data_IF_160983127416
#
_entry.id   IF_160983127416
#
_cell.length_a   1.000
_cell.length_b   1.000
_cell.length_c   1.000
_cell.angle_alpha   90.00
_cell.angle_beta   90.00
_cell.angle_gamma   90.00
#
_symmetry.space_group_name_H-M   'P 1'
#
loop_
_entity.id
_entity.type
_entity.pdbx_description
1 polymer ?
#
# COMPACT_ATOMS: atom_id res chain seq x y z
N UNK A 1 -34.21 -0.13 15.10
CA UNK A 1 -34.04 -0.53 16.03
C UNK A 1 -32.64 -0.50 16.70
N UNK A 2 -32.24 0.53 16.87
CA UNK A 2 -30.49 1.04 17.84
C UNK A 2 -30.53 0.02 19.21
N UNK A 3 -29.67 -0.37 19.56
CA UNK A 3 -29.27 -0.87 21.13
C UNK A 3 -27.79 -0.40 21.43
N UNK A 4 -28.04 0.76 21.73
CA UNK A 4 -26.89 1.54 22.59
C UNK A 4 -26.23 0.91 24.37
N UNK A 5 -25.30 0.61 24.46
CA UNK A 5 -24.55 -0.03 25.26
C UNK A 5 -23.58 1.56 25.86
N UNK A 6 -24.12 1.67 27.23
CA UNK A 6 -23.27 2.69 27.99
C UNK A 6 -22.10 1.88 28.67
N UNK A 7 -20.97 2.15 28.10
CA UNK A 7 -19.49 2.51 28.84
C UNK A 7 -19.80 3.38 30.24
N UNK A 8 -19.78 2.55 31.21
CA UNK A 8 -19.37 3.14 32.75
C UNK A 8 -18.01 3.46 33.11
N UNK A 9 -18.17 5.11 33.44
CA UNK A 9 -16.86 5.62 33.80
C UNK A 9 -16.23 5.27 35.06
N UNK A 10 -15.20 5.03 35.05
CA UNK A 10 -14.70 4.68 36.74
C UNK A 10 -14.35 6.29 37.20
N UNK A 11 -15.08 6.95 38.45
CA UNK A 11 -14.65 7.57 39.18
C UNK A 11 -13.95 7.88 40.54
N UNK A 12 -13.45 8.05 40.99
CA UNK A 12 -12.39 7.63 42.03
C UNK A 12 -12.25 9.02 42.91
N UNK A 13 -13.04 9.21 43.24
CA UNK A 13 -12.66 10.89 45.05
C UNK A 13 -12.33 10.09 46.35
N UNK A 14 -11.36 10.14 46.69
CA UNK A 14 -10.73 9.52 47.81
C UNK A 14 -10.53 10.43 48.63
N UNK A 15 -11.11 11.50 49.08
CA UNK A 15 -10.65 12.34 50.50
C UNK A 15 -10.06 11.72 51.40
N UNK A 16 -8.91 11.81 52.61
CA UNK A 16 -9.24 12.28 53.96
C UNK A 16 -8.05 13.25 53.96
N UNK A 17 -8.34 14.19 54.58
CA UNK A 17 -7.43 15.09 55.47
C UNK A 17 -6.94 14.57 56.51
N UNK A 18 -5.41 14.89 56.87
CA UNK A 18 -5.05 14.88 58.10
C UNK A 18 -4.23 15.98 58.33
N UNK A 19 -4.43 17.07 58.97
CA UNK A 19 -3.08 18.27 59.49
C UNK A 19 -2.86 17.68 60.57
N UNK A 20 -1.27 17.68 60.57
CA UNK A 20 -0.72 18.02 61.74
C UNK A 20 0.76 18.91 61.41
N UNK A 21 0.97 19.80 62.17
CA UNK A 21 1.54 20.83 62.59
C UNK A 21 2.27 20.77 63.82
N UNK A 22 3.79 21.00 63.78
CA UNK A 22 4.70 21.88 64.21
C UNK A 22 5.10 20.98 65.90
N UNK A 23 6.63 21.48 66.16
CA UNK A 23 7.24 20.80 67.26
C UNK A 23 7.88 19.24 66.97
N UNK A 24 8.84 19.56 67.33
CA UNK A 24 10.08 20.06 68.68
C UNK A 24 11.48 20.24 68.02
N UNK A 25 11.89 21.35 68.78
CA UNK A 25 13.08 21.58 69.25
C UNK A 25 13.78 21.27 69.86
N UNK A 26 14.88 20.42 70.19
CA UNK A 26 15.89 20.15 71.21
C UNK A 26 16.71 20.70 71.12
N UNK A 27 17.34 21.97 71.90
CA UNK A 27 18.71 22.11 72.68
C UNK A 27 19.30 21.34 72.78
N UNK A 28 20.76 20.88 72.64
CA UNK A 28 21.68 20.54 73.56
C UNK A 28 22.97 20.67 73.37
N UNK A 29 23.47 21.74 73.52
CA UNK A 29 24.86 22.20 73.66
C UNK A 29 25.53 21.14 74.42
N UNK A 30 27.24 20.55 73.19
CA UNK A 30 28.04 19.62 74.16
C UNK A 30 28.86 20.04 72.73
N UNK A 31 30.34 20.67 73.10
CA UNK A 31 31.60 21.23 72.99
C UNK A 31 32.57 20.07 72.04
N UNK A 32 32.61 20.93 70.60
CA UNK A 32 34.23 21.01 70.44
C UNK A 32 34.60 19.76 69.53
N UNK A 33 34.60 19.28 68.39
CA UNK A 33 35.73 18.71 67.86
C UNK A 33 36.01 19.09 66.24
N UNK A 34 36.78 19.97 65.79
CA UNK A 34 37.54 20.07 64.89
C UNK A 34 37.27 18.92 63.39
N UNK A 35 36.13 18.81 62.49
CA UNK A 35 36.45 17.91 61.20
C UNK A 35 35.62 18.42 60.18
N UNK A 36 35.95 18.20 59.59
CA UNK A 36 35.65 18.99 57.92
C UNK A 36 34.35 19.44 57.97
N UNK A 37 33.71 20.71 57.91
CA UNK A 37 32.08 21.21 58.91
C UNK A 37 30.89 20.00 57.43
N UNK A 38 30.16 18.84 58.13
CA UNK A 38 29.41 18.26 56.89
C UNK A 38 28.27 19.30 57.07
N UNK A 39 28.37 19.53 55.60
CA UNK A 39 27.32 20.09 54.65
C UNK A 39 26.13 20.31 55.45
N UNK A 40 25.56 21.63 56.06
CA UNK A 40 24.66 22.02 56.87
C UNK A 40 23.23 21.35 55.98
N UNK A 41 22.46 20.20 56.90
CA UNK A 41 21.15 19.44 56.39
C UNK A 41 20.69 20.15 55.76
N UNK A 42 20.67 21.59 55.76
CA UNK A 42 19.86 22.59 55.16
C UNK A 42 20.82 22.98 53.35
N UNK A 43 22.04 22.47 53.51
CA UNK A 43 22.73 22.46 52.20
C UNK A 43 22.81 21.50 51.34
N UNK A 44 23.09 20.23 52.00
CA UNK A 44 22.21 18.67 51.73
C UNK A 44 20.94 18.64 50.82
N UNK A 45 20.38 19.58 51.16
CA UNK A 45 18.61 19.51 50.89
C UNK A 45 18.93 20.40 49.44
N UNK A 46 19.59 21.63 49.57
CA UNK A 46 19.47 21.89 48.35
C UNK A 46 20.00 21.36 47.12
N UNK A 47 21.63 21.00 47.22
CA UNK A 47 22.11 20.24 46.47
C UNK A 47 21.18 19.10 45.91
N UNK A 48 20.73 18.66 46.56
CA UNK A 48 19.77 17.50 45.46
C UNK A 48 18.66 17.77 45.34
N UNK A 49 18.15 18.51 45.94
CA UNK A 49 17.52 19.87 45.01
C UNK A 49 17.83 20.04 43.56
N UNK A 50 19.12 20.74 43.50
CA UNK A 50 19.85 21.32 42.22
C UNK A 50 19.79 20.42 41.65
N UNK A 51 20.54 19.10 42.06
CA UNK A 51 20.56 17.78 41.27
C UNK A 51 19.33 17.32 40.22
N UNK A 52 18.12 17.19 41.35
CA UNK A 52 17.13 16.60 40.42
C UNK A 52 16.61 17.58 39.20
N UNK A 53 16.25 18.97 39.58
CA UNK A 53 16.41 19.81 38.89
C UNK A 53 17.21 19.92 37.20
N UNK A 54 18.66 19.25 38.10
CA UNK A 54 19.56 19.53 36.44
C UNK A 54 19.18 17.99 35.98
N UNK A 55 18.84 17.09 36.56
CA UNK A 55 18.51 15.77 35.83
C UNK A 55 16.87 16.11 34.71
N UNK A 56 15.71 16.60 35.68
CA UNK A 56 14.58 17.04 34.91
C UNK A 56 15.30 17.89 33.75
N UNK A 57 15.60 18.79 33.50
CA UNK A 57 16.45 19.89 32.64
C UNK A 57 17.29 18.77 31.18
N UNK A 58 17.94 17.96 31.87
CA UNK A 58 18.77 17.08 30.88
C UNK A 58 17.91 15.97 30.15
N UNK A 59 16.66 15.72 30.69
CA UNK A 59 15.57 14.99 30.43
C UNK A 59 14.78 15.45 29.44
N UNK A 60 14.49 16.85 29.25
CA UNK A 60 13.75 17.70 28.28
C UNK A 60 14.64 18.12 27.21
N UNK A 61 15.75 18.27 27.47
CA UNK A 61 16.74 18.88 26.09
C UNK A 61 16.96 17.49 25.43
N UNK A 62 16.87 16.71 26.04
CA UNK A 62 17.06 14.49 25.81
C UNK A 62 15.69 14.83 24.64
N UNK A 63 14.74 15.14 25.31
CA UNK A 63 13.05 14.78 24.33
C UNK A 63 13.07 15.60 23.64
N UNK A 64 13.83 17.17 23.28
CA UNK A 64 13.86 18.50 22.08
C UNK A 64 14.99 17.61 21.31
N UNK A 65 15.79 17.17 21.39
CA UNK A 65 16.85 16.94 20.54
C UNK A 65 16.57 15.43 19.72
N UNK A 66 15.77 14.07 20.22
CA UNK A 66 14.58 13.67 19.73
C UNK A 66 13.38 14.39 18.87
N UNK A 67 12.77 14.80 18.94
CA UNK A 67 11.80 15.58 18.54
C UNK A 67 12.27 16.34 17.21
N UNK A 68 13.67 16.76 17.38
CA UNK A 68 14.33 17.53 15.75
C UNK A 68 14.73 16.24 15.05
N UNK A 69 15.05 15.07 15.59
CA UNK A 69 15.34 14.01 14.59
C UNK A 69 14.17 13.60 13.84
N UNK A 70 12.92 13.29 14.82
CA UNK A 70 12.11 13.04 14.02
C UNK A 70 10.83 13.75 13.28
N UNK A 71 11.30 15.32 13.37
CA UNK A 71 10.43 16.03 12.50
C UNK A 71 11.22 16.54 11.40
N UNK A 72 11.21 16.21 10.32
CA UNK A 72 11.52 16.22 9.12
C UNK A 72 11.80 17.62 8.35
N UNK A 73 11.30 18.34 9.12
CA UNK A 73 11.23 20.52 8.57
C UNK A 73 12.72 20.95 9.68
N UNK A 74 12.76 19.96 11.17
CA UNK A 74 13.66 20.63 12.00
C UNK A 74 14.87 20.25 11.62
N UNK A 75 15.21 18.82 10.87
CA UNK A 75 16.41 18.59 10.29
C UNK A 75 17.33 19.47 8.86
N UNK A 76 16.37 19.67 8.31
CA UNK A 76 16.69 20.68 7.20
C UNK A 76 17.37 21.67 7.35
N UNK A 77 17.03 21.91 8.41
CA UNK A 77 18.02 23.65 9.11
C UNK A 77 19.73 23.17 9.64
N UNK A 78 19.77 22.06 10.05
CA UNK A 78 21.50 21.97 10.69
C UNK A 78 22.16 22.08 9.04
N UNK A 79 21.94 21.63 8.38
CA UNK A 79 22.85 22.53 6.87
C UNK A 79 23.56 24.04 7.28
N UNK A 80 22.43 24.53 8.10
CA UNK A 80 23.01 26.37 8.45
C UNK A 80 23.86 26.84 9.34
N UNK A 81 24.40 25.85 10.30
CA UNK A 81 25.17 25.70 11.34
C UNK A 81 24.04 26.37 12.82
N UNK A 82 22.75 26.97 12.51
CA UNK A 82 22.12 27.91 13.63
C UNK A 82 20.97 26.59 14.04
N UNK A 83 21.06 27.11 15.65
CA UNK A 83 20.41 26.14 16.30
C UNK A 83 18.91 26.57 16.55
N UNK A 84 18.03 25.22 16.32
CA UNK A 84 17.03 25.74 15.86
C UNK A 84 16.29 26.35 17.89
N UNK A 85 15.18 27.27 17.34
CA UNK A 85 14.59 27.89 19.13
C UNK A 85 13.77 26.92 19.60
N UNK A 86 13.67 26.62 21.02
CA UNK A 86 13.04 25.90 21.12
C UNK A 86 11.53 26.01 21.14
N UNK A 87 11.05 27.05 20.60
CA UNK A 87 9.52 27.92 20.06
C UNK A 87 9.43 27.28 18.48
N UNK A 88 10.56 27.15 17.64
CA UNK A 88 10.25 26.87 16.39
C UNK A 88 10.35 25.34 16.52
N UNK A 89 10.80 24.05 16.95
CA UNK A 89 10.92 23.41 17.38
C UNK A 89 9.05 22.48 17.39
N UNK A 90 9.31 23.43 18.36
CA UNK A 90 7.51 22.92 19.37
C UNK A 90 6.90 23.20 17.94
N UNK A 91 6.38 24.57 16.98
CA UNK A 91 5.85 24.66 16.20
C UNK A 91 5.81 23.19 15.01
N UNK A 92 7.26 23.76 14.27
CA UNK A 92 7.06 22.58 13.41
C UNK A 92 6.92 21.24 13.70
N UNK A 93 6.83 20.75 15.22
CA UNK A 93 6.14 19.57 15.40
C UNK A 93 4.83 19.34 15.45
N UNK A 94 4.47 20.94 15.81
CA UNK A 94 2.51 20.59 15.90
C UNK A 94 1.74 20.44 14.52
N UNK A 95 2.73 21.12 13.42
CA UNK A 95 2.47 21.30 11.95
C UNK A 95 2.71 19.78 11.40
N UNK A 96 4.19 18.92 11.67
CA UNK A 96 3.94 18.04 11.46
C UNK A 96 2.64 16.73 11.95
N UNK A 97 2.84 16.44 12.91
CA UNK A 97 1.44 16.16 14.12
C UNK A 97 0.02 16.21 12.77
N UNK A 98 0.08 17.72 12.59
CA UNK A 98 -1.46 17.69 11.68
C UNK A 98 -1.17 17.25 10.54
N UNK A 99 -0.26 17.54 9.52
CA UNK A 99 0.22 16.75 8.22
C UNK A 99 -0.09 15.44 8.15
N UNK A 100 0.74 14.65 9.39
CA UNK A 100 0.50 13.36 9.69
C UNK A 100 -0.82 12.65 10.00
N UNK A 101 -1.87 13.26 10.09
CA UNK A 101 -3.10 12.98 10.60
C UNK A 101 -3.75 13.33 9.40
N UNK A 102 -3.34 14.15 8.56
CA UNK A 102 -3.88 14.15 7.40
C UNK A 102 -3.82 13.59 6.45
N UNK A 103 -2.44 12.80 6.53
CA UNK A 103 -2.17 11.53 5.76
C UNK A 103 -2.93 10.21 5.98
N UNK A 104 -2.94 10.19 7.24
CA UNK A 104 -3.16 9.25 7.20
C UNK A 104 -4.74 8.75 7.28
N UNK A 105 -5.86 10.25 7.82
CA UNK A 105 -7.21 10.28 7.13
C UNK A 105 -7.06 9.98 5.31
N UNK A 106 -6.26 10.50 4.46
CA UNK A 106 -6.50 10.32 3.11
C UNK A 106 -6.39 8.70 2.97
N UNK A 107 -4.53 8.18 3.07
CA UNK A 107 -4.97 6.68 3.45
C UNK A 107 -6.09 6.05 3.79
N UNK A 108 -6.90 6.36 4.36
CA UNK A 108 -7.73 5.66 5.33
C UNK A 108 -9.16 5.93 4.60
N UNK A 109 -9.62 6.93 3.68
CA UNK A 109 -10.66 7.47 2.76
C UNK A 109 -10.32 6.08 1.45
N UNK A 110 -8.87 6.24 1.15
CA UNK A 110 -8.40 5.30 -0.55
C UNK A 110 -8.45 4.28 0.06
N UNK A 111 -7.99 3.92 1.32
CA UNK A 111 -8.39 2.44 1.30
C UNK A 111 -9.55 2.03 1.79
N UNK A 112 -10.25 2.29 2.43
CA UNK A 112 -11.97 2.29 2.05
C UNK A 112 -12.67 2.42 0.95
N UNK A 113 -12.39 3.08 0.22
CA UNK A 113 -13.18 3.42 -1.43
C UNK A 113 -12.37 1.86 -2.27
N UNK A 114 -11.10 1.59 -2.18
CA UNK A 114 -10.36 0.30 -2.63
C UNK A 114 -11.25 -0.35 -2.34
N UNK A 115 -11.44 -1.03 -1.10
CA UNK A 115 -12.15 -2.26 -0.45
C UNK A 115 -13.40 -2.27 -0.87
N UNK A 116 -14.49 -0.79 -1.51
CA UNK A 116 -15.61 -0.97 -2.00
C UNK A 116 -15.79 -1.42 -3.26
N UNK A 117 -14.32 -1.05 -3.79
CA UNK A 117 -14.36 -1.38 -5.61
C UNK A 117 -14.44 -3.16 -5.48
N UNK A 118 -13.35 -3.63 -4.68
CA UNK A 118 -13.43 -5.45 -4.92
C UNK A 118 -14.42 -5.70 -4.26
N UNK A 119 -15.17 -5.06 -3.62
CA UNK A 119 -16.93 -6.13 -3.06
C UNK A 119 -17.49 -6.05 -4.59
N UNK A 120 -17.90 -4.38 -5.36
CA UNK A 120 -18.08 -4.15 -6.22
C UNK A 120 -17.75 -5.59 -7.41
N UNK A 121 -16.69 -5.28 -7.49
CA UNK A 121 -15.89 -6.86 -8.53
C UNK A 121 -16.31 -7.63 -8.06
N UNK A 122 -16.27 -7.83 -7.33
CA UNK A 122 -16.43 -9.74 -6.42
C UNK A 122 -18.23 -10.01 -6.80
N UNK A 123 -18.71 -9.29 -6.62
CA UNK A 123 -20.62 -9.11 -7.22
C UNK A 123 -20.87 -8.99 -8.66
N UNK A 124 -19.87 -8.55 -9.34
CA UNK A 124 -20.16 -8.78 -10.60
C UNK A 124 -19.67 -9.73 -11.30
N UNK A 125 -18.49 -10.64 -10.63
CA UNK A 125 -17.85 -11.70 -11.08
C UNK A 125 -18.99 -12.60 -10.80
N UNK A 126 -19.18 -13.00 -9.89
CA UNK A 126 -19.98 -13.75 -9.22
C UNK A 126 -21.70 -13.50 -10.24
N UNK A 127 -22.03 -12.45 -10.53
CA UNK A 127 -23.27 -12.22 -11.38
C UNK A 127 -22.77 -13.15 -13.19
N UNK A 128 -21.88 -12.86 -13.48
CA UNK A 128 -21.44 -13.40 -14.85
C UNK A 128 -21.01 -14.72 -14.87
N UNK A 129 -21.01 -15.51 -13.85
CA UNK A 129 -20.58 -16.62 -13.40
C UNK A 129 -21.91 -17.28 -13.49
N UNK A 130 -22.75 -16.72 -13.28
CA UNK A 130 -24.08 -17.40 -12.62
C UNK A 130 -24.94 -17.55 -14.20
N UNK A 131 -24.28 -16.31 -15.02
CA UNK A 131 -25.20 -16.29 -16.59
C UNK A 131 -24.43 -17.30 -17.16
N UNK A 132 -22.98 -17.39 -16.62
CA UNK A 132 -22.59 -17.95 -17.78
C UNK A 132 -23.16 -19.78 -17.70
N UNK A 133 -22.94 -19.78 -16.28
CA UNK A 133 -23.77 -21.18 -15.70
C UNK A 133 -25.34 -21.22 -16.50
N UNK A 134 -25.82 -20.22 -16.13
CA UNK A 134 -27.29 -20.65 -16.93
C UNK A 134 -27.22 -20.46 -18.26
N UNK A 135 -26.42 -20.42 -18.89
CA UNK A 135 -26.38 -20.85 -20.26
C UNK A 135 -25.97 -21.98 -21.02
N UNK A 136 -25.13 -22.22 -20.04
CA UNK A 136 -24.68 -23.87 -20.13
C UNK A 136 -25.80 -24.88 -19.48
N UNK A 137 -26.71 -24.32 -19.29
CA UNK A 137 -27.69 -25.43 -18.40
C UNK A 137 -28.85 -25.61 -19.40
N UNK A 138 -29.08 -24.29 -20.29
CA UNK A 138 -30.09 -24.53 -20.92
C UNK A 138 -30.05 -25.51 -21.78
N UNK A 139 -30.89 -26.51 -22.12
CA UNK A 139 -31.37 -27.31 -23.23
C UNK A 139 -31.56 -26.77 -24.37
N UNK A 140 -30.67 -26.54 -25.91
CA UNK A 140 -30.67 -25.85 -27.03
C UNK A 140 -29.52 -24.52 -27.19
N UNK A 141 -28.85 -24.67 -26.22
CA UNK A 141 -27.39 -23.59 -26.27
C UNK A 141 -26.04 -24.11 -27.06
N UNK A 142 -26.33 -25.52 -26.22
CA UNK A 142 -25.01 -25.98 -27.35
C UNK A 142 -24.64 -26.52 -28.36
N UNK A 143 -25.41 -26.43 -29.33
CA UNK A 143 -25.37 -26.61 -30.48
C UNK A 143 -24.59 -25.21 -31.43
N UNK A 144 -24.94 -24.24 -30.68
CA UNK A 144 -23.79 -23.43 -31.69
C UNK A 144 -21.91 -23.05 -30.90
N UNK A 145 -21.79 -23.66 -30.04
CA UNK A 145 -20.19 -23.75 -29.79
C UNK A 145 -19.73 -24.56 -30.83
N UNK A 146 -19.13 -24.13 -31.62
CA UNK A 146 -17.75 -25.01 -32.61
C UNK A 146 -17.32 -25.11 -31.29
N UNK A 147 -16.30 -26.47 -31.10
CA UNK A 147 -15.52 -27.03 -30.36
C UNK A 147 -14.30 -25.94 -30.46
N UNK A 148 -13.22 -25.82 -29.55
CA UNK A 148 -12.00 -25.29 -29.33
C UNK A 148 -10.98 -25.94 -29.89
N UNK A 149 -11.43 -27.35 -30.54
CA UNK A 149 -10.58 -28.43 -31.30
C UNK A 149 -10.84 -27.88 -32.76
N UNK A 150 -11.77 -27.09 -33.37
CA UNK A 150 -12.30 -26.70 -34.63
C UNK A 150 -11.68 -25.52 -34.65
N UNK A 151 -11.83 -24.41 -33.35
CA UNK A 151 -11.28 -23.30 -33.42
C UNK A 151 -9.92 -23.55 -33.67
N UNK A 152 -9.02 -24.01 -33.23
CA UNK A 152 -7.74 -24.78 -33.11
C UNK A 152 -7.17 -25.32 -35.08
N UNK A 153 -8.03 -25.85 -35.01
CA UNK A 153 -7.83 -26.30 -36.40
C UNK A 153 -8.18 -24.99 -37.47
N UNK A 154 -8.88 -24.29 -37.78
CA UNK A 154 -9.13 -23.39 -38.23
C UNK A 154 -7.79 -22.13 -38.01
N UNK A 155 -7.28 -22.17 -36.78
CA UNK A 155 -6.58 -21.28 -37.00
C UNK A 155 -4.94 -21.51 -37.59
N UNK A 156 -4.98 -22.83 -37.18
CA UNK A 156 -3.17 -23.81 -37.75
C UNK A 156 -3.82 -23.95 -39.06
N UNK A 157 -4.93 -24.08 -40.08
CA UNK A 157 -4.61 -23.93 -40.95
C UNK A 157 -4.49 -22.55 -42.16
N UNK A 158 -5.12 -21.14 -41.00
CA UNK A 158 -4.80 -20.11 -41.45
C UNK A 158 -3.29 -19.95 -41.45
N UNK A 159 -2.78 -19.92 -40.06
CA UNK A 159 -1.08 -20.04 -40.18
C UNK A 159 -0.62 -20.61 -40.99
N UNK A 160 -0.57 -21.73 -41.31
CA UNK A 160 -0.41 -22.40 -42.43
C UNK A 160 0.08 -22.18 -43.98
N UNK A 161 -1.40 -21.26 -44.22
CA UNK A 161 -1.55 -20.53 -45.71
C UNK A 161 -0.45 -19.51 -45.45
N UNK A 162 -0.54 -18.59 -44.31
CA UNK A 162 0.39 -17.79 -44.53
C UNK A 162 1.75 -18.23 -44.53
N UNK A 163 2.28 -18.85 -44.07
CA UNK A 163 3.92 -19.49 -43.91
C UNK A 163 3.89 -19.74 -45.48
N UNK A 164 3.07 -20.43 -46.23
CA UNK A 164 3.59 -20.73 -47.76
C UNK A 164 3.42 -19.78 -48.42
N UNK A 165 2.60 -18.46 -47.89
CA UNK A 165 3.07 -17.49 -48.67
C UNK A 165 4.37 -16.92 -48.34
N UNK A 166 4.55 -16.69 -46.96
CA UNK A 166 6.42 -16.08 -46.74
C UNK A 166 6.97 -16.88 -46.81
N UNK A 167 6.88 -18.39 -47.37
CA UNK A 167 8.22 -19.59 -47.78
C UNK A 167 8.94 -18.60 -49.11
N UNK A 168 7.83 -17.77 -49.93
CA UNK A 168 8.72 -17.16 -50.96
C UNK A 168 9.83 -15.49 -50.88
N UNK A 169 9.24 -15.10 -49.78
CA UNK A 169 10.55 -14.36 -49.35
C UNK A 169 11.70 -14.71 -49.13
N UNK A 170 12.70 -14.10 -50.16
CA UNK A 170 13.97 -14.49 -50.02
C UNK A 170 14.55 -14.08 -48.50
N UNK A 171 15.39 -15.14 -47.91
CA UNK A 171 16.23 -15.00 -46.74
C UNK A 171 17.44 -14.89 -46.35
N UNK A 172 17.84 -14.81 -47.87
CA UNK A 172 19.52 -14.34 -48.19
C UNK A 172 20.34 -13.74 -47.64
N UNK A 173 20.31 -12.29 -46.99
CA UNK A 173 20.70 -10.86 -46.99
C UNK A 173 19.52 -10.52 -45.86
N UNK A 174 19.80 -9.67 -44.78
CA UNK A 174 19.30 -8.48 -44.31
C UNK A 174 18.29 -7.72 -45.34
N UNK A 175 19.00 -7.05 -46.71
CA UNK A 175 18.11 -6.12 -47.12
C UNK A 175 17.40 -6.41 -48.09
N UNK A 176 17.48 -8.08 -48.90
CA UNK A 176 16.20 -8.82 -49.68
C UNK A 176 15.39 -9.40 -47.88
N UNK A 177 15.27 -9.71 -47.57
CA UNK A 177 14.98 -10.18 -46.17
C UNK A 177 13.55 -8.70 -45.65
N UNK A 178 14.32 -7.73 -44.95
CA UNK A 178 13.79 -6.38 -45.51
C UNK A 178 12.85 -6.27 -46.51
N UNK A 179 13.46 -6.59 -47.82
CA UNK A 179 12.24 -5.71 -48.75
C UNK A 179 11.12 -7.10 -49.01
N UNK A 180 11.87 -8.14 -48.94
CA UNK A 180 10.83 -9.20 -49.05
C UNK A 180 9.70 -9.12 -47.89
N UNK A 181 9.76 -9.15 -46.92
CA UNK A 181 9.02 -9.37 -45.99
C UNK A 181 7.93 -7.69 -46.10
N UNK A 182 8.46 -6.53 -46.38
CA UNK A 182 7.35 -5.90 -46.50
C UNK A 182 6.52 -5.47 -47.95
N UNK A 183 7.10 -6.49 -48.85
CA UNK A 183 6.17 -6.84 -50.02
C UNK A 183 5.67 -7.76 -49.60
N UNK A 184 5.49 -8.37 -49.21
CA UNK A 184 4.99 -9.61 -48.90
C UNK A 184 3.38 -9.30 -47.69
N UNK A 185 4.07 -8.57 -47.08
CA UNK A 185 3.32 -7.78 -45.99
C UNK A 185 2.19 -7.07 -46.35
N UNK A 186 2.42 -6.24 -47.41
CA UNK A 186 1.40 -5.33 -48.36
C UNK A 186 0.99 -6.33 -49.72
N UNK A 187 1.00 -6.77 -49.57
CA UNK A 187 0.44 -8.12 -50.78
C UNK A 187 -0.84 -9.17 -50.22
N UNK A 188 -0.37 -10.15 -48.54
CA UNK A 188 -0.66 -11.18 -48.49
C UNK A 188 -1.82 -10.67 -46.43
N UNK A 189 -1.05 -9.80 -46.33
CA UNK A 189 -1.63 -9.62 -45.10
C UNK A 189 -2.51 -8.18 -44.58
N UNK A 190 -2.75 -8.00 -45.84
CA UNK A 190 -3.71 -6.30 -45.50
C UNK A 190 -5.11 -7.03 -45.04
N UNK A 191 -5.69 -6.40 -44.17
CA UNK A 191 -7.27 -6.50 -43.54
C UNK A 191 -7.89 -7.48 -44.68
N UNK A 192 -7.96 -7.43 -45.81
CA UNK A 192 -9.54 -7.51 -46.87
C UNK A 192 -8.51 -8.69 -46.98
N UNK A 193 -7.06 -8.86 -47.41
CA UNK A 193 -6.64 -10.44 -47.92
C UNK A 193 -6.74 -11.64 -47.42
N UNK A 194 -6.63 -11.03 -45.38
CA UNK A 194 -6.59 -11.74 -44.56
C UNK A 194 -8.55 -12.20 -43.95
N UNK A 195 -9.45 -11.71 -44.51
CA UNK A 195 -10.39 -11.80 -44.56
C UNK A 195 -10.87 -12.78 -45.43
N UNK A 196 -10.45 -12.70 -46.71
CA UNK A 196 -10.69 -13.61 -48.02
C UNK A 196 -9.96 -15.21 -47.72
N UNK A 197 -8.95 -14.85 -46.70
CA UNK A 197 -7.78 -15.64 -46.76
C UNK A 197 -8.66 -16.89 -45.38
N UNK A 198 -9.25 -16.20 -44.45
CA UNK A 198 -10.27 -16.67 -43.72
C UNK A 198 -11.32 -17.39 -44.18
N UNK A 199 -12.04 -16.71 -44.61
CA UNK A 199 -13.45 -17.35 -45.39
C UNK A 199 -12.89 -18.63 -45.96
N UNK A 200 -11.75 -18.35 -46.98
CA UNK A 200 -11.53 -20.01 -47.71
C UNK A 200 -10.81 -20.47 -47.07
N UNK A 201 -10.44 -20.47 -46.26
CA UNK A 201 -10.07 -21.52 -44.68
C UNK A 201 -11.63 -22.26 -44.30
N UNK A 202 -11.95 -21.41 -44.16
CA UNK A 202 -13.56 -21.82 -43.30
C UNK A 202 -13.67 -22.64 -43.94
N UNK A 203 -14.66 -22.12 -45.45
CA UNK A 203 -15.10 -22.81 -46.55
C UNK A 203 -14.06 -24.59 -46.61
N UNK A 204 -13.43 -23.96 -46.74
CA UNK A 204 -12.39 -25.54 -47.34
C UNK A 204 -12.71 -26.93 -45.87
N UNK A 205 -12.48 -25.91 -44.50
CA UNK A 205 -12.79 -26.75 -43.42
C UNK A 205 -14.00 -27.63 -43.31
N UNK A 206 -15.11 -26.70 -43.50
CA UNK A 206 -16.16 -26.99 -43.59
C UNK A 206 -16.65 -28.05 -44.43
N UNK A 207 -16.16 -28.15 -45.79
CA UNK A 207 -16.39 -28.85 -46.50
C UNK A 207 -15.81 -30.27 -46.45
N UNK A 208 -14.98 -29.99 -45.01
CA UNK A 208 -13.74 -30.83 -45.12
C UNK A 208 -14.43 -31.97 -44.08
N UNK A 209 -14.86 -31.40 -43.11
CA UNK A 209 -15.87 -32.15 -41.67
C UNK A 209 -17.37 -32.06 -42.63
N UNK A 210 -17.78 -32.05 -43.73
CA UNK A 210 -18.68 -32.38 -44.42
C UNK A 210 -18.66 -33.72 -45.07
N UNK A 211 -17.03 -34.28 -45.20
CA UNK A 211 -16.84 -35.22 -46.58
C UNK A 211 -16.51 -36.32 -45.49
N UNK A 212 -16.24 -36.33 -44.08
CA UNK A 212 -15.44 -37.57 -43.50
C UNK A 212 -17.11 -38.42 -43.19
N UNK A 213 -17.07 -39.83 -44.00
CA UNK A 213 -18.30 -40.92 -43.69
C UNK A 213 -18.43 -40.92 -41.77
N UNK A 214 -20.01 -41.05 -41.66
CA UNK A 214 -19.86 -42.12 -40.46
C UNK A 214 -19.33 -42.74 -39.79
N UNK A 215 -18.06 -42.79 -39.11
CA UNK A 215 -17.40 -43.83 -38.37
C UNK A 215 -18.69 -45.09 -38.24
N UNK A 216 -18.55 -46.58 -38.54
CA UNK A 216 -19.38 -47.15 -38.23
C UNK A 216 -18.18 -48.00 -37.17
#
# INVERSE_FOLDING_TARGET
MPRDHPFTRCNSTGSIGIGNSSSLNSDDEDEIESKPSPMSYKERRREAHTQAEQKRRDAIKKGYDTLQELVPTCQQTDVSGYKLSKATVLQKSIDYIQYLQQQKKKQEEERNALRKEVVALRIMQTNYEQIVKAQQTQPGHTETRISDEVKFSVFQAIMEQLFLTFNNVSVSNFSELSAGVFSWLEEYCKPQMLKETVVQVLRRHNNHMRSQPPNS
#
